data_IF_949280018266
#
_entry.id   IF_949280018266
#
_cell.length_a   1.000
_cell.length_b   1.000
_cell.length_c   1.000
_cell.angle_alpha   90.00
_cell.angle_beta   90.00
_cell.angle_gamma   90.00
#
_symmetry.space_group_name_H-M   'P 1'
#
loop_
_entity.id
_entity.type
_entity.pdbx_description
1 polymer ?
#
# COMPACT_ATOMS: atom_id res chain seq x y z
N UNK A 1 17.34 -0.53 -2.74
CA UNK A 1 16.84 -0.22 -2.10
C UNK A 1 17.33 0.58 -0.68
N UNK A 2 18.06 1.13 -0.60
CA UNK A 2 19.19 1.24 0.15
C UNK A 2 18.40 2.34 1.33
N UNK A 3 17.59 3.73 1.10
CA UNK A 3 16.68 4.04 2.32
C UNK A 3 15.52 3.51 2.89
N UNK A 4 14.74 2.72 1.88
CA UNK A 4 13.62 1.51 2.53
C UNK A 4 14.44 0.72 3.69
N UNK A 5 15.20 -0.04 3.22
CA UNK A 5 16.15 -0.77 4.14
C UNK A 5 16.56 -0.07 6.01
N UNK A 6 16.75 0.83 5.23
CA UNK A 6 17.16 1.71 6.84
C UNK A 6 15.81 2.44 7.79
N UNK A 7 14.86 2.48 6.80
CA UNK A 7 13.49 2.52 7.70
C UNK A 7 13.18 1.23 8.14
N UNK A 8 12.93 -0.18 7.14
CA UNK A 8 12.61 -0.95 8.09
C UNK A 8 13.65 -1.61 9.52
N UNK A 9 15.18 -1.17 9.37
CA UNK A 9 15.48 -1.85 10.26
C UNK A 9 15.52 -0.13 11.50
N UNK A 10 14.84 0.85 11.30
CA UNK A 10 14.50 1.49 12.28
C UNK A 10 13.55 0.91 12.84
N UNK A 11 12.71 0.27 12.50
CA UNK A 11 11.42 -0.35 12.86
C UNK A 11 10.34 0.38 12.15
N UNK A 12 10.00 0.62 10.68
CA UNK A 12 9.14 1.56 9.99
C UNK A 12 8.78 0.31 9.32
N UNK A 13 7.19 0.13 9.29
CA UNK A 13 6.32 -0.62 8.47
C UNK A 13 6.71 -0.28 6.82
N UNK A 14 7.20 -0.67 5.97
CA UNK A 14 6.96 -0.63 4.48
C UNK A 14 5.95 -1.33 3.93
N UNK A 15 4.84 -0.33 3.29
CA UNK A 15 3.77 -0.76 3.04
C UNK A 15 3.49 -0.01 1.98
N UNK A 16 1.98 -0.45 0.96
CA UNK A 16 1.97 0.27 -0.18
C UNK A 16 0.33 0.99 0.27
N UNK A 17 0.00 1.86 -0.93
CA UNK A 17 -1.21 2.87 -0.91
C UNK A 17 -2.37 1.64 -0.69
N UNK A 18 -2.43 1.20 -1.25
CA UNK A 18 -3.57 -0.05 -1.09
C UNK A 18 -3.64 -1.17 0.16
N UNK A 19 -2.37 -0.97 0.65
CA UNK A 19 -2.73 -2.01 2.20
C UNK A 19 -3.20 -1.01 3.27
N UNK A 20 -2.31 0.77 3.12
CA UNK A 20 -2.75 1.56 4.13
C UNK A 20 -4.18 1.77 3.79
N UNK A 21 -4.91 2.08 2.75
CA UNK A 21 -6.12 2.70 2.32
C UNK A 21 -7.18 1.45 3.21
N UNK A 22 -7.42 0.50 2.81
CA UNK A 22 -7.87 -0.85 2.92
C UNK A 22 -7.96 -1.09 4.61
N UNK A 23 -6.31 -1.38 4.61
CA UNK A 23 -6.13 -1.11 6.47
C UNK A 23 -6.62 -0.67 7.62
N UNK A 24 -6.88 0.76 6.97
CA UNK A 24 -7.69 1.86 7.66
C UNK A 24 -9.44 1.63 7.68
N UNK A 25 -9.92 1.11 7.22
CA UNK A 25 -11.14 0.56 6.92
C UNK A 25 -11.20 -0.65 8.05
N UNK A 26 -10.49 -1.62 8.08
CA UNK A 26 -10.97 -2.62 8.92
C UNK A 26 -11.74 -3.51 7.92
N UNK A 27 -12.38 -3.45 6.83
CA UNK A 27 -13.16 -4.26 6.49
C UNK A 27 -13.86 -3.85 5.29
N UNK A 28 -14.78 -4.54 4.41
CA UNK A 28 -15.61 -4.19 3.47
C UNK A 28 -17.09 -3.54 3.95
N UNK A 29 -17.35 -4.00 5.25
CA UNK A 29 -18.24 -3.62 5.68
C UNK A 29 -18.63 -2.20 6.60
N UNK A 30 -17.13 -1.52 6.16
CA UNK A 30 -16.94 -0.14 6.92
C UNK A 30 -17.99 0.76 6.08
N UNK A 31 -18.59 1.85 6.71
CA UNK A 31 -19.62 2.43 5.96
C UNK A 31 -19.41 3.16 4.78
N UNK A 32 -17.95 3.61 4.68
CA UNK A 32 -16.91 4.32 3.87
C UNK A 32 -16.81 3.81 2.67
N UNK A 33 -16.27 2.22 2.59
CA UNK A 33 -16.19 1.25 2.48
C UNK A 33 -15.96 1.43 0.16
N UNK A 34 -17.34 1.96 -0.07
CA UNK A 34 -17.74 1.94 -1.05
C UNK A 34 -17.07 3.25 -2.05
N UNK A 35 -16.60 4.32 -0.70
CA UNK A 35 -16.39 5.66 -1.27
C UNK A 35 -15.11 5.55 -1.52
N UNK A 36 -14.24 5.07 -0.11
CA UNK A 36 -13.05 4.77 -0.46
C UNK A 36 -12.37 3.76 -1.37
N UNK A 37 -12.84 3.16 -1.50
CA UNK A 37 -12.40 2.30 -2.85
C UNK A 37 -12.40 2.65 -4.05
N UNK A 38 -12.98 3.69 -4.55
CA UNK A 38 -12.79 4.55 -5.78
C UNK A 38 -11.57 5.07 -5.88
N UNK A 39 -10.75 5.22 -4.52
CA UNK A 39 -10.04 5.92 -4.54
C UNK A 39 -8.75 5.24 -5.37
N UNK A 40 -8.69 3.73 -5.21
CA UNK A 40 -8.18 2.32 -5.27
C UNK A 40 -8.46 1.37 -6.03
N UNK A 41 -9.58 2.17 -7.22
CA UNK A 41 -9.95 1.48 -8.71
C UNK A 41 -8.96 1.11 -9.50
N UNK A 42 -8.14 2.47 -9.69
CA UNK A 42 -6.77 2.38 -10.68
C UNK A 42 -6.04 1.77 -9.74
N UNK A 43 -4.81 1.37 -10.00
CA UNK A 43 -3.60 0.49 -9.96
C UNK A 43 -2.58 1.76 -9.78
N UNK A 44 -1.83 1.70 -8.41
CA UNK A 44 -0.81 2.72 -7.67
C UNK A 44 0.10 2.69 -9.64
N UNK A 45 0.72 3.64 -9.93
CA UNK A 45 1.68 3.36 -10.82
C UNK A 45 2.88 2.91 -10.25
N UNK A 46 2.79 2.12 -11.10
CA UNK A 46 4.66 1.01 -11.15
C UNK A 46 5.93 2.33 -10.87
N UNK A 47 6.66 1.89 -10.06
CA UNK A 47 7.84 2.57 -9.41
C UNK A 47 8.83 2.01 -9.53
N UNK A 48 9.06 0.85 -10.17
CA UNK A 48 10.17 0.50 -10.08
C UNK A 48 10.71 -1.35 -9.11
N UNK A 49 9.86 -1.17 -7.72
CA UNK A 49 10.18 -1.82 -6.61
C UNK A 49 10.10 -3.17 -6.77
N UNK A 50 9.18 -3.97 -7.72
CA UNK A 50 9.31 -5.47 -8.00
C UNK A 50 10.33 -5.60 -8.94
N UNK A 51 11.72 -6.15 -8.86
CA UNK A 51 12.35 -6.86 -9.66
C UNK A 51 11.62 -8.15 -10.45
N UNK A 52 10.64 -8.16 -11.53
CA UNK A 52 10.89 -9.66 -11.75
C UNK A 52 11.81 -10.25 -12.61
N UNK A 53 12.43 -11.71 -11.99
CA UNK A 53 12.87 -12.26 -12.67
C UNK A 53 12.31 -12.69 -13.74
N UNK A 54 12.87 -13.14 -15.03
CA UNK A 54 12.76 -13.52 -15.98
C UNK A 54 12.84 -15.09 -15.91
#
# INVERSE_FOLDING_TARGET
MFGLRQMEVAGAILTTSECVILGLLGGADHPKFRDVQKIILELAPDTGLLQYSL
#
